data_IF_996472645641
#
_entry.id   IF_996472645641
#
_cell.length_a   1.000
_cell.length_b   1.000
_cell.length_c   1.000
_cell.angle_alpha   90.00
_cell.angle_beta   90.00
_cell.angle_gamma   90.00
#
_symmetry.space_group_name_H-M   'P 1'
#
loop_
_entity.id
_entity.type
_entity.pdbx_description
1 polymer ?
#
# COMPACT_ATOMS: atom_id res chain seq x y z
N UNK A 1 7.80 -6.22 -14.30
CA UNK A 1 8.88 -7.29 -13.96
C UNK A 1 9.12 -7.06 -12.27
N UNK A 2 10.15 -8.56 -11.55
CA UNK A 2 10.16 -8.55 -10.51
C UNK A 2 10.90 -7.40 -10.16
N UNK A 3 10.66 -6.62 -8.64
CA UNK A 3 11.74 -5.43 -8.14
C UNK A 3 12.67 -5.97 -7.75
N UNK A 4 12.97 -7.53 -7.33
CA UNK A 4 13.92 -7.85 -6.10
C UNK A 4 14.99 -8.24 -7.66
N UNK A 5 16.27 -7.54 -7.77
CA UNK A 5 17.20 -7.72 -8.70
C UNK A 5 17.29 -9.29 -8.80
N UNK A 6 17.86 -10.06 -7.59
CA UNK A 6 17.87 -11.39 -7.89
C UNK A 6 16.79 -11.98 -8.40
N UNK A 7 15.58 -11.35 -8.96
CA UNK A 7 14.32 -12.12 -9.67
C UNK A 7 14.14 -12.38 -8.04
N UNK A 8 12.03 -12.65 -8.21
CA UNK A 8 11.55 -13.25 -6.72
C UNK A 8 10.43 -12.92 -6.19
N UNK A 9 9.57 -12.74 -5.15
CA UNK A 9 8.70 -12.19 -4.31
C UNK A 9 9.13 -11.58 -3.18
N UNK A 10 8.24 -10.89 -2.90
CA UNK A 10 8.11 -9.80 -1.48
C UNK A 10 8.63 -10.98 -0.77
N UNK A 11 9.59 -11.04 0.25
CA UNK A 11 9.81 -12.17 1.41
C UNK A 11 9.46 -10.93 2.39
N UNK A 12 8.25 -11.61 2.92
CA UNK A 12 7.47 -10.65 4.41
C UNK A 12 8.02 -11.00 6.14
N UNK A 13 8.95 -12.47 5.82
CA UNK A 13 9.25 -13.11 6.97
C UNK A 13 10.30 -13.71 6.27
N UNK A 14 11.74 -13.38 6.17
CA UNK A 14 13.13 -14.17 6.54
C UNK A 14 13.42 -15.35 6.91
N UNK A 15 12.53 -15.42 8.39
CA UNK A 15 12.94 -16.45 9.62
C UNK A 15 12.24 -17.89 8.61
N UNK A 16 12.66 -19.07 8.97
CA UNK A 16 12.25 -19.89 8.67
C UNK A 16 11.69 -20.25 10.08
N UNK A 17 9.75 -20.75 9.34
CA UNK A 17 9.03 -20.50 10.48
C UNK A 17 8.42 -21.93 9.76
N UNK A 18 7.97 -22.76 11.05
CA UNK A 18 7.69 -24.22 10.95
C UNK A 18 6.47 -24.21 11.73
N UNK A 19 5.12 -24.93 11.22
CA UNK A 19 4.08 -25.39 11.63
C UNK A 19 3.87 -26.80 11.89
N UNK A 20 3.90 -27.42 13.24
CA UNK A 20 3.97 -28.61 13.37
C UNK A 20 2.63 -29.15 12.44
N UNK A 21 2.06 -30.34 11.82
CA UNK A 21 1.25 -30.77 11.39
C UNK A 21 0.50 -31.25 12.79
N UNK A 22 -0.89 -30.62 11.95
CA UNK A 22 -2.00 -30.64 13.53
C UNK A 22 -3.09 -31.49 12.55
N UNK A 23 -3.99 -32.77 12.90
CA UNK A 23 -5.09 -32.92 12.06
C UNK A 23 -6.23 -32.82 13.25
N UNK A 24 -7.32 -32.02 12.60
CA UNK A 24 -8.33 -31.54 13.17
C UNK A 24 -9.69 -32.12 12.55
N UNK A 25 -10.47 -32.68 13.28
CA UNK A 25 -11.44 -33.53 12.73
C UNK A 25 -12.47 -32.42 12.95
N UNK A 26 -13.76 -31.92 12.27
CA UNK A 26 -14.68 -31.44 12.37
C UNK A 26 -15.68 -31.87 12.93
N UNK A 27 -16.61 -31.97 13.84
CA UNK A 27 -16.95 -32.03 15.09
C UNK A 27 -18.75 -32.60 15.15
N UNK A 28 -18.78 -31.82 13.65
CA UNK A 28 -20.52 -32.06 13.16
C UNK A 28 -20.40 -32.79 11.51
N UNK A 29 -19.46 -33.16 11.31
CA UNK A 29 -18.95 -33.94 9.86
C UNK A 29 -18.52 -34.99 9.66
N UNK A 30 -17.16 -35.15 10.59
CA UNK A 30 -16.38 -35.86 11.34
C UNK A 30 -15.17 -35.54 10.09
N UNK A 31 -15.33 -34.80 9.22
CA UNK A 31 -14.14 -34.74 8.25
C UNK A 31 -12.65 -34.21 8.84
N UNK A 32 -11.42 -34.67 8.27
CA UNK A 32 -10.45 -34.60 8.55
C UNK A 32 -9.90 -33.84 8.14
N UNK A 33 -9.49 -32.26 8.62
CA UNK A 33 -8.39 -31.56 8.26
C UNK A 33 -7.10 -31.99 8.68
N UNK A 34 -6.12 -32.31 8.04
CA UNK A 34 -4.61 -31.82 8.20
C UNK A 34 -4.01 -30.23 8.20
N UNK A 35 -3.84 -29.69 9.12
CA UNK A 35 -3.07 -28.23 9.33
C UNK A 35 -1.97 -28.77 9.70
N UNK A 36 -0.94 -27.25 8.93
CA UNK A 36 -0.04 -27.43 9.28
C UNK A 36 1.47 -28.02 8.24
N UNK A 37 2.70 -28.83 8.89
CA UNK A 37 3.57 -28.93 8.17
C UNK A 37 4.38 -28.51 7.30
N UNK A 38 3.88 -27.07 7.47
CA UNK A 38 4.83 -26.14 6.69
C UNK A 38 5.78 -25.54 7.14
N UNK A 39 6.62 -24.99 6.35
CA UNK A 39 7.87 -23.81 6.68
C UNK A 39 7.62 -22.76 5.95
N UNK A 40 8.41 -21.65 6.29
CA UNK A 40 8.97 -20.79 5.79
C UNK A 40 9.98 -20.69 4.85
N UNK A 41 10.94 -19.31 4.58
CA UNK A 41 9.74 -18.30 4.61
C UNK A 41 8.97 -17.91 3.99
N UNK A 42 7.92 -17.22 4.87
CA UNK A 42 6.86 -16.21 4.08
C UNK A 42 6.51 -15.26 3.06
N UNK A 43 6.53 -15.31 2.12
CA UNK A 43 6.43 -14.74 0.83
C UNK A 43 5.00 -14.52 0.17
N UNK A 44 5.18 -13.12 -0.77
CA UNK A 44 3.77 -13.07 -1.69
C UNK A 44 4.51 -13.21 -3.24
N UNK A 45 4.24 -14.00 -3.98
CA UNK A 45 4.68 -13.78 -5.21
C UNK A 45 3.89 -13.08 -6.45
N UNK A 46 2.81 -12.17 -5.99
CA UNK A 46 2.04 -11.28 -6.31
C UNK A 46 2.20 -9.83 -5.72
N UNK A 47 2.95 -9.50 -5.22
CA UNK A 47 2.81 -8.01 -4.18
C UNK A 47 3.15 -6.81 -5.04
N UNK A 48 2.84 -6.10 -5.27
CA UNK A 48 2.76 -4.87 -5.51
C UNK A 48 2.93 -3.74 -4.71
N UNK A 49 4.23 -2.65 -4.95
CA UNK A 49 4.70 -1.66 -3.94
C UNK A 49 4.76 -0.64 -4.84
N UNK A 50 4.47 0.18 -3.76
CA UNK A 50 5.07 1.54 -4.12
C UNK A 50 6.31 1.92 -3.98
N UNK A 51 7.20 2.34 -4.32
CA UNK A 51 8.95 2.52 -4.47
C UNK A 51 9.44 3.63 -4.92
N UNK A 52 10.38 4.66 -4.33
CA UNK A 52 10.93 5.34 -4.47
C UNK A 52 11.91 5.42 -5.82
N UNK A 53 11.69 6.22 -7.29
CA UNK A 53 11.90 6.42 -8.30
C UNK A 53 13.74 6.49 -8.04
N UNK A 54 14.20 7.26 -7.10
CA UNK A 54 15.69 6.96 -6.59
C UNK A 54 15.98 5.66 -6.13
N UNK A 55 15.31 4.67 -6.05
CA UNK A 55 15.86 3.26 -5.81
C UNK A 55 16.03 2.25 -6.83
N UNK A 56 15.20 2.94 -7.59
CA UNK A 56 15.50 1.91 -8.91
C UNK A 56 16.73 2.30 -9.82
N UNK A 57 17.18 1.51 -10.43
CA UNK A 57 18.14 1.10 -11.45
C UNK A 57 17.61 1.74 -12.96
N UNK A 58 17.53 2.53 -13.40
CA UNK A 58 17.38 3.48 -14.65
C UNK A 58 17.03 1.83 -15.44
N UNK A 59 18.14 1.33 -15.85
CA UNK A 59 18.25 0.62 -17.27
C UNK A 59 17.38 -0.87 -17.05
N UNK A 60 17.24 -1.07 -16.34
CA UNK A 60 16.58 -2.53 -15.54
C UNK A 60 15.32 -2.46 -15.17
N UNK A 61 14.92 -1.27 -14.19
CA UNK A 61 13.60 -0.95 -13.55
C UNK A 61 13.59 -1.72 -12.08
N UNK A 62 14.78 -2.28 -11.66
CA UNK A 62 14.69 -3.17 -10.41
C UNK A 62 15.62 -2.48 -9.17
N UNK A 63 14.77 -2.81 -8.43
CA UNK A 63 15.95 -2.19 -7.21
C UNK A 63 17.39 -1.97 -7.37
N UNK A 64 18.10 -1.14 -6.76
CA UNK A 64 19.06 -1.13 -6.95
C UNK A 64 19.92 -2.02 -6.12
N UNK A 65 20.80 -2.56 -6.03
CA UNK A 65 21.61 -3.46 -4.83
C UNK A 65 21.43 -3.01 -3.80
N UNK A 66 21.29 -3.54 -2.47
CA UNK A 66 21.16 -3.39 -1.50
C UNK A 66 19.79 -2.42 -0.73
N UNK A 67 19.37 -1.97 -1.56
CA UNK A 67 17.75 -1.54 -1.26
C UNK A 67 16.95 -2.36 -1.07
N UNK A 68 16.44 -2.76 0.42
CA UNK A 68 15.73 -3.86 0.74
C UNK A 68 14.26 -3.49 0.17
N UNK A 69 13.06 -4.43 0.02
CA UNK A 69 12.22 -4.76 -0.43
C UNK A 69 11.08 -4.28 1.01
N UNK A 70 10.24 -2.90 0.86
CA UNK A 70 9.47 -2.59 2.07
C UNK A 70 8.44 -1.80 1.91
N UNK A 71 7.66 -1.83 2.24
CA UNK A 71 6.54 -0.60 2.15
C UNK A 71 7.08 0.62 1.65
N UNK A 72 6.69 1.62 0.96
CA UNK A 72 6.93 2.93 0.95
C UNK A 72 6.94 3.88 2.41
N UNK A 73 7.86 4.15 2.74
CA UNK A 73 7.88 5.35 4.14
C UNK A 73 8.12 6.38 3.53
N UNK A 74 7.58 7.88 3.74
CA UNK A 74 7.82 9.10 3.57
C UNK A 74 7.68 9.88 4.28
N UNK A 75 8.21 11.19 4.59
CA UNK A 75 8.17 12.31 5.56
C UNK A 75 8.24 13.43 5.00
N UNK A 76 7.65 14.42 5.95
CA UNK A 76 7.60 15.73 5.70
C UNK A 76 7.60 16.54 6.89
N UNK A 77 7.69 18.07 6.90
CA UNK A 77 7.69 18.72 8.04
C UNK A 77 6.12 19.03 7.94
N UNK A 78 5.57 19.72 9.61
CA UNK A 78 4.51 20.27 9.48
C UNK A 78 4.38 21.70 8.85
N UNK A 79 3.36 22.20 8.14
CA UNK A 79 3.69 23.05 7.36
C UNK A 79 3.83 23.10 5.62
N UNK A 80 4.63 22.04 5.60
CA UNK A 80 5.14 21.60 4.22
C UNK A 80 4.33 21.09 3.06
N UNK A 81 4.54 21.87 1.69
CA UNK A 81 3.76 21.95 0.84
C UNK A 81 4.11 20.52 -0.09
N UNK A 82 3.68 19.56 -0.22
CA UNK A 82 4.23 18.29 -0.60
C UNK A 82 3.98 17.50 -2.10
N UNK A 83 4.47 17.48 -3.05
CA UNK A 83 4.31 16.73 -4.28
C UNK A 83 4.92 15.34 -4.46
N UNK A 84 3.65 14.90 -5.28
CA UNK A 84 4.11 13.45 -5.21
C UNK A 84 3.83 12.96 -6.55
N UNK A 85 4.69 12.80 -7.46
CA UNK A 85 4.23 12.25 -9.03
C UNK A 85 4.75 10.60 -8.50
N UNK A 86 3.54 10.05 -8.89
CA UNK A 86 3.19 8.95 -9.46
C UNK A 86 3.26 8.45 -10.43
N UNK A 87 4.40 7.33 -10.89
CA UNK A 87 4.60 6.52 -12.09
C UNK A 87 4.20 5.11 -11.88
N UNK A 88 3.03 4.72 -13.10
CA UNK A 88 2.40 3.82 -13.20
C UNK A 88 3.15 2.57 -13.81
N UNK A 89 3.84 1.24 -13.14
CA UNK A 89 4.36 0.66 -13.27
C UNK A 89 4.03 -1.00 -13.36
N UNK A 90 2.52 -1.02 -13.41
CA UNK A 90 1.23 -2.39 -13.29
C UNK A 90 1.41 -2.86 -14.80
N UNK A 91 1.07 -3.89 -14.84
CA UNK A 91 0.52 -4.30 -16.16
C UNK A 91 -0.75 -3.75 -16.53
N UNK A 92 -0.95 -3.90 -17.51
CA UNK A 92 -2.22 -3.79 -18.19
C UNK A 92 -3.69 -4.61 -17.92
N UNK A 93 -3.10 -5.59 -17.37
CA UNK A 93 -3.98 -7.16 -17.13
C UNK A 93 -3.25 -7.43 -15.37
N UNK A 94 -3.72 -7.24 -14.09
CA UNK A 94 -3.37 -7.74 -13.09
C UNK A 94 -4.32 -9.30 -12.77
N UNK A 95 -2.74 -9.92 -12.32
CA UNK A 95 -3.30 -11.54 -12.21
C UNK A 95 -4.53 -11.59 -10.91
N UNK A 96 -5.63 -12.24 -11.21
CA UNK A 96 -6.55 -12.57 -10.20
C UNK A 96 -5.69 -12.74 -8.50
N UNK A 97 -6.76 -12.63 -8.08
CA UNK A 97 -6.52 -12.79 -6.41
C UNK A 97 -6.49 -14.07 -6.11
N UNK A 98 -5.81 -14.87 -5.94
CA UNK A 98 -5.98 -16.64 -5.68
C UNK A 98 -6.31 -16.49 -3.63
N UNK A 99 -6.98 -17.09 -3.25
CA UNK A 99 -7.18 -17.15 -1.85
C UNK A 99 -6.44 -16.20 -0.82
N UNK A 100 -7.31 -15.52 -0.22
CA UNK A 100 -7.12 -14.45 0.33
C UNK A 100 -7.86 -14.46 1.56
N UNK A 101 -7.03 -14.69 2.87
CA UNK A 101 -7.70 -14.93 4.48
C UNK A 101 -8.85 -13.95 4.36
N UNK A 102 -8.96 -12.53 4.03
CA UNK A 102 -9.78 -11.32 4.25
C UNK A 102 -11.49 -11.84 3.80
N UNK A 103 -11.63 -13.10 2.44
CA UNK A 103 -12.54 -13.48 1.82
C UNK A 103 -12.94 -14.50 2.44
N UNK A 104 -12.58 -15.10 2.99
CA UNK A 104 -12.72 -16.43 3.73
C UNK A 104 -14.26 -16.42 4.52
N UNK A 105 -14.48 -15.23 5.47
CA UNK A 105 -15.53 -15.04 5.87
C UNK A 105 -16.89 -14.93 5.09
N UNK A 106 -16.68 -14.94 3.74
CA UNK A 106 -17.80 -15.22 2.58
C UNK A 106 -17.94 -15.96 2.12
N UNK A 107 -16.96 -17.48 2.24
CA UNK A 107 -16.83 -18.71 1.65
C UNK A 107 -17.97 -19.05 2.33
N UNK A 108 -19.66 -19.57 2.37
CA UNK A 108 -19.87 -20.62 2.52
C UNK A 108 -20.16 -21.88 2.08
N UNK A 109 -19.95 -22.82 2.79
CA UNK A 109 -19.66 -24.55 2.49
C UNK A 109 -21.33 -25.05 2.21
N UNK A 110 -21.08 -25.17 0.83
CA UNK A 110 -22.59 -25.65 0.53
C UNK A 110 -22.64 -27.34 0.62
N UNK A 111 -22.87 -27.28 2.10
CA UNK A 111 -22.79 -29.20 2.32
C UNK A 111 -23.25 -29.63 1.43
N UNK A 112 -24.75 -29.32 0.95
CA UNK A 112 -25.97 -30.01 0.24
C UNK A 112 -25.53 -30.38 -1.11
N UNK A 113 -24.74 -29.39 -2.21
CA UNK A 113 -24.62 -29.68 -3.50
C UNK A 113 -23.64 -30.97 -3.97
N UNK A 114 -23.09 -31.18 -2.81
CA UNK A 114 -21.87 -32.48 -3.36
C UNK A 114 -20.72 -31.69 -4.09
N UNK A 115 -20.81 -30.77 -4.63
CA UNK A 115 -19.95 -29.60 -4.86
C UNK A 115 -18.92 -29.16 -4.24
N UNK A 116 -17.96 -29.51 -3.25
CA UNK A 116 -17.09 -28.77 -2.84
C UNK A 116 -17.18 -27.25 -2.87
N UNK A 117 -17.69 -26.89 -1.64
CA UNK A 117 -17.68 -25.17 -1.68
C UNK A 117 -18.05 -24.46 -2.65
N UNK A 118 -19.00 -23.93 -2.88
CA UNK A 118 -19.63 -22.91 -3.52
C UNK A 118 -19.11 -21.40 -3.00
N UNK A 119 -17.70 -21.42 -3.22
CA UNK A 119 -17.31 -19.88 -3.07
C UNK A 119 -17.56 -18.76 -3.83
N UNK A 120 -18.54 -18.05 -3.36
CA UNK A 120 -18.60 -16.68 -3.83
C UNK A 120 -16.97 -15.84 -3.50
N UNK A 121 -16.39 -16.20 -5.16
CA UNK A 121 -15.36 -15.83 -5.13
C UNK A 121 -15.27 -14.39 -5.92
N UNK A 122 -15.19 -13.52 -4.93
CA UNK A 122 -14.62 -12.12 -4.86
C UNK A 122 -13.18 -11.81 -5.16
N UNK A 123 -12.97 -13.15 -4.63
CA UNK A 123 -11.33 -13.73 -5.02
C UNK A 123 -10.70 -14.05 -6.37
N UNK A 124 -11.83 -13.94 -7.26
CA UNK A 124 -11.35 -14.48 -8.39
C UNK A 124 -11.72 -12.93 -9.15
N UNK A 125 -11.73 -11.58 -8.62
CA UNK A 125 -11.72 -10.53 -9.25
C UNK A 125 -10.36 -9.64 -9.32
N UNK A 126 -9.95 -9.44 -10.37
CA UNK A 126 -8.68 -8.79 -10.40
C UNK A 126 -9.12 -7.52 -9.48
N UNK A 127 -7.25 -6.91 -8.90
CA UNK A 127 -6.78 -5.83 -8.71
C UNK A 127 -7.40 -4.86 -9.88
N UNK A 128 -7.27 -3.58 -9.66
CA UNK A 128 -7.33 -3.21 -10.44
C UNK A 128 -5.95 -2.29 -11.23
N UNK A 129 -5.42 -2.32 -12.27
CA UNK A 129 -4.35 -1.81 -12.81
C UNK A 129 -4.29 -0.34 -13.17
N UNK A 130 -5.23 0.32 -12.32
CA UNK A 130 -4.91 1.80 -12.50
C UNK A 130 -4.57 2.08 -11.00
N UNK A 131 -3.63 2.90 -10.64
CA UNK A 131 -3.21 3.04 -9.43
C UNK A 131 -3.08 4.42 -9.15
N UNK A 132 -3.76 4.77 -7.74
CA UNK A 132 -3.28 5.67 -7.17
C UNK A 132 -2.87 6.04 -5.88
N UNK A 133 -2.66 7.16 -5.06
CA UNK A 133 -2.09 7.41 -3.94
C UNK A 133 -2.98 8.00 -3.21
N UNK A 134 -3.23 8.28 -2.46
CA UNK A 134 -3.92 8.98 -1.22
C UNK A 134 -2.97 9.29 0.37
N UNK A 135 -2.63 10.13 0.63
CA UNK A 135 -2.32 10.34 1.72
C UNK A 135 -3.35 10.78 2.94
N UNK A 136 -3.70 9.85 4.14
CA UNK A 136 -4.76 10.46 4.64
C UNK A 136 -4.17 11.57 5.62
N UNK A 137 -5.66 12.56 6.16
CA UNK A 137 -5.19 13.97 7.11
C UNK A 137 -4.88 14.92 6.65
N UNK A 138 -3.88 14.76 5.43
CA UNK A 138 -3.12 15.98 4.72
C UNK A 138 -4.48 16.56 4.01
N UNK A 139 -3.89 17.64 4.00
CA UNK A 139 -4.87 19.06 3.29
C UNK A 139 -4.69 18.54 1.63
N UNK A 140 -5.64 19.00 0.66
CA UNK A 140 -5.44 18.76 -0.83
C UNK A 140 -6.67 19.23 -1.32
N UNK A 141 -6.71 19.56 -2.55
CA UNK A 141 -7.91 19.87 -3.65
C UNK A 141 -8.44 18.46 -4.22
N UNK A 142 -9.83 18.25 -3.56
CA UNK A 142 -10.07 16.89 -3.45
C UNK A 142 -10.41 16.70 -5.00
N UNK A 143 -10.01 17.51 -6.00
CA UNK A 143 -10.82 17.71 -7.49
C UNK A 143 -9.90 17.06 -7.92
N UNK A 144 -8.52 17.68 -7.59
CA UNK A 144 -6.92 17.31 -8.45
C UNK A 144 -6.17 15.98 -7.73
N UNK A 145 -6.23 15.95 -6.54
CA UNK A 145 -4.97 15.23 -5.17
C UNK A 145 -5.69 14.33 -4.34
N UNK A 146 -6.91 13.63 -4.55
CA UNK A 146 -7.63 12.79 -4.21
C UNK A 146 -6.98 11.47 -4.03
N UNK A 147 -6.20 11.19 -5.18
CA UNK A 147 -5.55 9.81 -5.76
C UNK A 147 -6.63 8.78 -5.82
N UNK A 148 -8.22 9.36 -5.43
CA UNK A 148 -8.90 7.96 -5.62
C UNK A 148 -9.82 8.15 -6.79
N UNK A 149 -11.13 7.99 -7.51
CA UNK A 149 -12.19 8.22 -8.06
C UNK A 149 -13.44 8.41 -7.16
N UNK A 150 -13.71 9.64 -6.55
CA UNK A 150 -14.90 9.80 -6.09
C UNK A 150 -16.00 10.03 -6.35
N UNK A 151 -16.93 9.63 -6.78
CA UNK A 151 -18.37 10.49 -6.86
C UNK A 151 -18.43 11.01 -8.31
N UNK A 152 -18.54 12.04 -8.99
CA UNK A 152 -18.44 12.94 -10.19
C UNK A 152 -16.91 13.33 -10.55
N UNK A 153 -16.12 13.15 -9.52
CA UNK A 153 -15.09 14.10 -9.80
C UNK A 153 -14.01 13.29 -11.14
N UNK A 154 -13.22 14.18 -11.81
CA UNK A 154 -12.34 13.75 -12.43
C UNK A 154 -11.66 12.31 -12.26
N UNK A 155 -11.71 11.21 -12.99
CA UNK A 155 -11.11 10.35 -12.77
C UNK A 155 -9.09 10.97 -12.45
N UNK A 156 -8.67 9.98 -11.03
CA UNK A 156 -7.48 10.85 -10.65
C UNK A 156 -6.59 9.68 -10.39
N UNK A 157 -7.05 8.70 -10.63
CA UNK A 157 -5.28 6.99 -10.95
C UNK A 157 -5.14 7.55 -12.02
N UNK A 158 -3.88 6.78 -11.75
CA UNK A 158 -2.62 6.43 -13.08
C UNK A 158 -3.24 5.34 -14.13
N UNK A 159 -3.62 5.45 -15.49
CA UNK A 159 -3.88 4.34 -15.51
C UNK A 159 -2.69 3.21 -15.81
N UNK A 160 -2.52 2.08 -16.47
CA UNK A 160 -1.15 1.03 -16.28
C UNK A 160 -0.93 1.61 -18.40
N UNK A 161 0.16 1.69 -18.56
CA UNK A 161 1.19 1.94 -20.11
C UNK A 161 0.13 1.10 -20.94
N UNK A 162 0.19 1.52 -21.70
CA UNK A 162 -0.48 0.90 -23.10
C UNK A 162 0.42 0.43 -23.89
N UNK A 163 0.36 -1.36 -24.59
CA UNK A 163 1.58 -1.69 -24.81
C UNK A 163 3.10 -1.34 -24.55
N UNK A 164 3.95 -1.85 -25.01
CA UNK A 164 5.09 -2.26 -24.34
C UNK A 164 6.51 -0.97 -24.59
N UNK A 165 5.83 0.16 -25.23
CA UNK A 165 6.83 1.33 -25.92
C UNK A 165 6.29 2.31 -25.30
N UNK A 166 6.98 3.70 -24.83
CA UNK A 166 6.99 4.80 -24.46
C UNK A 166 7.39 5.13 -22.80
N UNK A 167 6.85 6.22 -22.21
CA UNK A 167 7.14 6.79 -21.04
C UNK A 167 5.67 5.85 -20.41
N UNK A 168 6.01 6.05 -18.91
CA UNK A 168 4.64 5.29 -18.39
C UNK A 168 3.93 6.56 -17.63
N UNK A 169 2.91 6.06 -17.97
CA UNK A 169 1.94 7.17 -17.30
C UNK A 169 2.28 7.96 -15.56
N UNK A 170 1.75 9.27 -15.68
CA UNK A 170 2.08 9.19 -14.32
C UNK A 170 1.56 10.27 -14.08
N UNK A 171 1.03 10.78 -12.63
CA UNK A 171 0.30 12.13 -12.41
C UNK A 171 0.81 12.52 -10.92
N UNK A 172 1.18 13.62 -10.89
CA UNK A 172 1.32 14.65 -9.24
C UNK A 172 0.26 14.80 -8.90
N UNK A 173 0.59 14.58 -7.19
CA UNK A 173 -0.44 14.62 -5.77
C UNK A 173 -0.08 15.77 -5.23
N UNK A 174 -0.86 16.93 -5.22
CA UNK A 174 -0.43 17.81 -4.45
C UNK A 174 -1.03 17.99 -2.63
N UNK A 175 0.27 18.04 -1.46
CA UNK A 175 -0.67 17.74 -0.13
C UNK A 175 -0.39 19.20 0.41
N UNK A 176 -0.91 19.57 1.15
CA UNK A 176 0.07 20.54 2.88
C UNK A 176 -0.36 19.78 3.91
N UNK A 177 0.95 19.82 4.88
CA UNK A 177 1.13 19.31 5.89
C UNK A 177 0.55 19.96 7.05
N UNK A 178 -1.52 19.82 7.13
CA UNK A 178 -1.52 20.89 7.71
C UNK A 178 -2.89 20.94 7.37
N UNK A 179 -3.75 22.35 8.03
CA UNK A 179 -5.32 22.76 8.09
C UNK A 179 -5.35 24.06 6.58
N UNK A 180 -5.98 23.57 6.59
CA UNK A 180 -6.61 24.58 4.70
C UNK A 180 -7.94 25.12 5.41
N UNK A 181 -8.00 26.42 5.86
CA UNK A 181 -9.61 27.04 5.94
C UNK A 181 -9.73 28.33 5.03
N UNK A 182 -10.80 28.22 4.53
CA UNK A 182 -10.99 29.44 3.51
C UNK A 182 -11.47 30.71 4.13
N UNK A 183 -11.06 32.14 4.35
CA UNK A 183 -11.20 32.62 4.89
C UNK A 183 -12.18 34.09 4.33
N UNK A 184 -13.67 33.20 4.81
CA UNK A 184 -15.18 34.36 4.46
C UNK A 184 -15.54 34.40 3.68
N UNK A 185 -14.57 35.57 3.11
CA UNK A 185 -15.59 36.87 1.79
C UNK A 185 -13.88 36.37 0.54
N UNK A 186 -14.09 35.79 -1.00
CA UNK A 186 -13.05 36.19 -1.80
C UNK A 186 -12.09 37.78 -1.48
N UNK A 187 -11.26 37.89 -1.65
CA UNK A 187 -9.98 38.87 -2.17
C UNK A 187 -9.84 39.48 -3.48
N UNK A 188 -9.89 40.51 -3.95
CA UNK A 188 -9.79 41.06 -5.78
C UNK A 188 -8.25 41.18 -5.77
N UNK A 189 -8.21 40.30 -6.57
CA UNK A 189 -6.44 39.99 -6.97
C UNK A 189 -6.32 40.15 -8.32
N UNK A 190 -5.21 41.26 -9.33
CA UNK A 190 -5.53 41.64 -10.38
C UNK A 190 -6.74 41.31 -11.36
N UNK A 191 -7.83 42.12 -10.53
CA UNK A 191 -8.87 41.98 -11.01
C UNK A 191 -9.73 40.73 -11.24
N UNK A 192 -9.32 39.57 -10.27
CA UNK A 192 -9.96 38.14 -10.19
C UNK A 192 -9.80 38.30 -8.83
N UNK A 193 -11.37 37.53 -8.69
CA UNK A 193 -11.47 37.05 -7.21
C UNK A 193 -11.31 36.11 -7.31
N UNK A 194 -10.14 35.94 -5.73
CA UNK A 194 -9.30 34.56 -5.46
C UNK A 194 -9.77 34.33 -3.73
N UNK A 195 -9.66 33.72 -3.62
CA UNK A 195 -9.91 32.73 -1.88
C UNK A 195 -9.03 33.45 -1.32
N UNK A 196 -8.98 33.93 -0.14
CA UNK A 196 -8.20 33.49 0.82
C UNK A 196 -8.28 32.60 1.37
N UNK A 197 -6.75 31.55 1.51
CA UNK A 197 -6.83 30.41 2.53
C UNK A 197 -5.85 30.70 3.66
N UNK A 198 -6.40 30.61 4.61
CA UNK A 198 -5.37 30.20 6.31
C UNK A 198 -4.80 29.27 6.36
N UNK A 199 -3.67 28.38 6.27
CA UNK A 199 -2.62 27.61 6.08
C UNK A 199 -1.79 27.40 7.64
N UNK A 200 -2.79 26.22 8.02
CA UNK A 200 -2.23 26.20 9.55
C UNK A 200 -1.47 24.44 9.72
N UNK A 201 0.31 24.79 10.11
CA UNK A 201 0.97 23.62 10.23
C UNK A 201 0.31 23.00 11.39
N UNK A 202 0.21 21.75 10.93
CA UNK A 202 0.35 20.48 12.33
C UNK A 202 0.94 19.69 11.74
N UNK A 203 1.40 18.88 12.83
CA UNK A 203 2.27 17.54 13.29
C UNK A 203 1.29 16.37 13.33
N UNK A 204 0.71 15.69 12.45
CA UNK A 204 -0.06 14.97 12.65
C UNK A 204 0.64 13.47 12.67
N UNK A 205 1.98 12.73 13.09
CA UNK A 205 2.79 12.17 13.33
C UNK A 205 2.57 11.07 12.34
N UNK A 206 1.93 9.88 12.27
CA UNK A 206 1.75 8.28 10.97
C UNK A 206 0.55 8.80 11.14
N UNK A 207 0.89 8.95 9.33
CA UNK A 207 -0.80 8.68 8.60
C UNK A 207 -0.39 7.93 7.62
N UNK A 208 -1.58 6.85 6.73
CA UNK A 208 -1.23 6.08 6.28
C UNK A 208 -1.54 6.73 4.26
N UNK A 209 -0.79 6.20 3.72
CA UNK A 209 -0.50 6.35 2.29
C UNK A 209 -1.36 5.15 1.63
N UNK A 210 -2.53 5.03 1.28
CA UNK A 210 -3.62 4.13 0.74
C UNK A 210 -3.68 4.32 -0.69
N UNK A 211 -3.96 2.90 -1.76
CA UNK A 211 -4.28 2.75 -3.25
C UNK A 211 -5.64 3.30 -3.56
N UNK A 212 -5.47 3.24 -4.35
CA UNK A 212 -7.16 3.67 -4.83
C UNK A 212 -8.08 2.51 -5.02
N UNK A 213 -7.43 1.23 -5.31
CA UNK A 213 -8.43 0.43 -4.51
C UNK A 213 -8.02 -0.36 -3.27
N UNK A 214 -8.52 0.31 -2.40
CA UNK A 214 -8.21 -0.14 -1.31
C UNK A 214 -8.05 -1.55 -0.60
N UNK A 215 -9.05 -2.18 -1.06
CA UNK A 215 -9.15 -3.50 -1.01
C UNK A 215 -8.28 -4.36 -1.46
N UNK A 216 -8.52 -4.37 -2.75
CA UNK A 216 -8.33 -5.63 -3.48
C UNK A 216 -6.31 -5.59 -3.58
N UNK A 217 -5.66 -4.07 -4.09
CA UNK A 217 -4.70 -3.84 -4.12
C UNK A 217 -3.67 -3.56 -3.17
N UNK A 218 -4.46 -3.40 -1.69
CA UNK A 218 -3.85 -3.31 -0.26
C UNK A 218 -3.82 -4.98 -0.11
N UNK A 219 -4.36 -5.84 -0.39
CA UNK A 219 -4.64 -6.97 -0.33
C UNK A 219 -3.35 -7.73 -1.22
N UNK A 220 -2.35 -7.08 -2.23
CA UNK A 220 -1.35 -7.14 -3.03
C UNK A 220 -0.20 -6.66 -2.01
N UNK A 221 -0.47 -5.91 -1.08
CA UNK A 221 0.78 -5.33 -0.37
C UNK A 221 0.98 -3.85 -0.71
N UNK A 222 0.11 -3.49 -1.44
CA UNK A 222 0.23 -1.71 -2.28
C UNK A 222 -0.42 -0.73 -0.97
N UNK A 223 0.64 -0.01 -0.40
CA UNK A 223 0.58 0.78 0.71
C UNK A 223 1.44 1.41 0.97
N UNK A 224 1.18 2.36 2.15
CA UNK A 224 2.60 2.81 2.91
C UNK A 224 2.20 3.44 3.96
N UNK A 225 3.06 4.27 4.61
CA UNK A 225 2.99 5.55 5.49
C UNK A 225 3.75 6.59 5.33
N UNK A 226 3.26 7.56 6.03
CA UNK A 226 4.10 9.33 5.59
C UNK A 226 4.18 9.66 6.93
N UNK A 227 5.61 10.30 7.74
CA UNK A 227 5.47 10.88 9.06
C UNK A 227 5.33 11.77 8.96
N UNK A 228 4.66 12.78 9.52
CA UNK A 228 4.33 14.37 9.13
C UNK A 228 5.21 15.00 11.15
N UNK A 229 6.41 15.26 10.52
CA UNK A 229 7.25 15.41 11.91
C UNK A 229 6.91 16.91 12.17
N UNK A 230 7.50 17.28 13.56
CA UNK A 230 7.24 18.74 14.09
C UNK A 230 8.10 19.83 12.93
N UNK A 231 7.17 20.93 12.43
CA UNK A 231 7.84 22.15 11.65
C UNK A 231 8.80 22.74 11.98
N UNK A 232 10.29 22.39 11.06
CA UNK A 232 11.07 22.83 10.66
C UNK A 232 11.71 21.59 10.77
N UNK A 233 11.39 20.07 10.81
CA UNK A 233 12.53 19.22 10.90
C UNK A 233 13.01 18.79 10.01
N UNK A 234 14.56 18.34 10.24
CA UNK A 234 15.37 17.64 8.87
C UNK A 234 15.39 16.38 9.72
N UNK A 235 15.95 14.67 8.84
CA UNK A 235 16.06 13.98 9.07
C UNK A 235 16.72 13.01 7.91
N UNK A 236 17.32 12.07 8.46
CA UNK A 236 18.22 11.08 7.83
C UNK A 236 17.67 9.71 7.68
N UNK A 237 17.33 9.64 6.81
CA UNK A 237 16.58 7.81 6.84
C UNK A 237 17.72 6.94 7.00
N UNK A 238 17.36 5.69 7.83
CA UNK A 238 18.26 5.03 7.05
C UNK A 238 18.21 4.25 6.02
N UNK A 239 18.96 2.94 5.69
CA UNK A 239 19.10 2.52 5.23
C UNK A 239 17.85 1.31 4.66
N UNK A 240 16.66 1.32 5.60
CA UNK A 240 15.49 0.84 5.76
C UNK A 240 15.14 2.00 6.22
N UNK A 241 14.13 2.78 4.84
CA UNK A 241 13.59 3.79 5.28
C UNK A 241 12.31 4.16 6.07
N UNK A 242 11.94 2.77 6.94
CA UNK A 242 10.68 2.83 8.08
C UNK A 242 11.57 3.67 8.92
N UNK A 243 12.85 3.95 9.01
CA UNK A 243 13.48 4.46 10.71
C UNK A 243 14.26 5.44 10.08
N UNK A 244 14.36 6.78 10.58
CA UNK A 244 15.17 7.70 10.28
C UNK A 244 15.34 8.70 11.74
N UNK A 245 16.93 9.07 11.63
CA UNK A 245 16.98 10.30 12.43
C UNK A 245 16.88 11.69 12.48
N UNK A 246 15.85 11.60 13.18
CA UNK A 246 15.09 13.53 13.29
C UNK A 246 15.91 14.31 13.93
N UNK A 247 15.74 15.54 13.32
CA UNK A 247 16.29 16.67 14.17
C UNK A 247 15.40 17.90 14.25
N UNK A 248 14.43 18.26 14.90
CA UNK A 248 13.22 19.38 15.42
C UNK A 248 14.03 20.30 16.42
N UNK A 249 13.30 21.04 15.81
CA UNK A 249 13.49 22.60 16.18
C UNK A 249 13.48 22.31 18.02
N UNK A 250 13.86 23.00 18.84
CA UNK A 250 13.69 22.80 20.44
C UNK A 250 13.56 21.46 21.11
N UNK A 251 13.82 20.46 20.24
CA UNK A 251 13.90 18.79 20.97
C UNK A 251 15.25 18.18 20.96
N UNK A 252 15.47 17.59 21.64
CA UNK A 252 16.73 16.86 21.43
C UNK A 252 16.50 15.41 20.22
N UNK A 253 17.88 15.48 19.23
CA UNK A 253 17.87 14.32 18.39
C UNK A 253 16.88 13.17 18.77
N UNK A 254 15.57 12.12 17.92
CA UNK A 254 15.32 11.20 18.45
C UNK A 254 15.21 10.50 16.92
N UNK A 255 15.03 9.05 17.23
CA UNK A 255 14.44 8.11 16.19
C UNK A 255 13.31 8.44 16.12
N UNK A 256 12.86 8.04 14.64
CA UNK A 256 11.54 8.21 14.19
C UNK A 256 11.56 6.66 13.42
N UNK A 257 10.82 5.67 13.51
CA UNK A 257 10.15 4.68 13.72
C UNK A 257 8.83 4.39 12.71
N UNK A 258 8.72 4.11 11.57
CA UNK A 258 7.59 3.73 10.86
C UNK A 258 7.09 2.40 10.92
N UNK A 259 5.82 1.75 10.88
CA UNK A 259 5.76 0.11 11.07
C UNK A 259 4.27 0.05 10.10
N UNK A 260 4.30 -0.77 9.38
CA UNK A 260 3.42 -0.42 8.23
C UNK A 260 2.50 -1.99 8.58
N UNK A 261 1.24 -2.14 8.83
CA UNK A 261 0.58 -3.28 8.92
C UNK A 261 -0.57 -3.46 8.10
N UNK A 262 -0.32 -4.28 7.20
CA UNK A 262 -0.85 -5.37 6.52
C UNK A 262 -1.73 -6.75 6.87
N UNK A 263 -2.79 -6.60 6.61
CA UNK A 263 -3.51 -7.82 6.42
C UNK A 263 -4.16 -8.30 5.69
N UNK A 264 -4.22 -9.69 5.20
CA UNK A 264 -4.35 -10.58 4.76
C UNK A 264 -4.03 -10.31 3.01
N UNK A 265 -2.80 -9.96 3.16
CA UNK A 265 -1.72 -9.88 2.12
C UNK A 265 -1.75 -11.44 1.60
N UNK A 266 -1.50 -11.89 -0.24
CA UNK A 266 -1.35 -13.42 -0.48
C UNK A 266 -0.54 -14.06 -0.26
N UNK A 267 -0.02 -14.73 1.35
CA UNK A 267 1.13 -14.43 1.67
C UNK A 267 1.37 -16.46 1.26
N UNK A 268 2.27 -16.61 1.25
CA UNK A 268 2.56 -18.46 0.33
C UNK A 268 3.83 -18.53 1.53
N UNK A 269 3.85 -20.11 1.52
CA UNK A 269 5.26 -20.53 2.27
C UNK A 269 5.87 -21.51 1.33
N UNK A 270 7.20 -21.45 1.66
CA UNK A 270 8.57 -21.65 1.09
C UNK A 270 8.20 -22.54 -0.34
N UNK A 271 7.47 -23.68 -0.46
CA UNK A 271 6.35 -24.43 -1.22
C UNK A 271 5.50 -23.84 -1.82
N UNK A 272 5.48 -22.76 -2.02
CA UNK A 272 4.28 -21.69 -2.87
C UNK A 272 2.64 -21.80 -2.80
N UNK A 273 2.52 -22.63 -1.72
CA UNK A 273 1.32 -23.08 -1.01
C UNK A 273 0.30 -22.04 -0.18
N UNK A 274 -0.76 -21.35 -0.40
CA UNK A 274 -1.36 -20.64 0.31
C UNK A 274 -1.26 -20.86 2.27
N UNK A 275 -0.61 -19.61 2.91
CA UNK A 275 -1.25 -19.79 4.10
C UNK A 275 -2.91 -19.65 4.55
N UNK A 276 -3.29 -20.46 4.78
CA UNK A 276 -4.80 -21.09 5.06
C UNK A 276 -4.78 -20.52 6.90
N UNK A 277 -6.17 -19.11 6.44
CA UNK A 277 -6.24 -18.45 7.61
C UNK A 277 -7.11 -19.55 8.38
N UNK A 278 -7.36 -20.42 9.55
CA UNK A 278 -8.14 -20.82 10.40
C UNK A 278 -8.97 -19.75 10.63
N UNK A 279 -10.59 -20.20 9.94
CA UNK A 279 -11.55 -19.33 10.24
C UNK A 279 -12.05 -19.83 11.61
N UNK A 280 -11.74 -19.58 12.42
CA UNK A 280 -12.30 -19.54 13.84
C UNK A 280 -14.36 -18.99 13.47
N UNK A 281 -15.23 -19.83 13.46
CA UNK A 281 -16.52 -19.41 13.85
C UNK A 281 -16.93 -19.29 15.01
#
# INVERSE_FOLDING_TARGET
GPLNPAGGTLVLNSRTVSIPQVTVTDPEDGETITIGGQSGPLHDPTAILYVRKSDLDATTGKLKPGIPVEPLVLRAAAGDCINITLENRLPSMMPDLTQTAVMQGMVKRDRNSGLGSTTFSNNLMRPSSHVGLHAQLLAYDITKSDGVNVGANPIQTVPPRVGNSGAYPTRTYQYYAGHLEREGKPVTQLGRSVDNINATAIEFGGLNITPADVIKQSQKGLGGAMSILPIGSTWVDDARKANATVTAPGQAVYRDFAMVWHKALNTRWANGRPVEGIAAE
#
